data_IF_271755835280
#
_entry.id   IF_271755835280
#
_cell.length_a   1.000
_cell.length_b   1.000
_cell.length_c   1.000
_cell.angle_alpha   90.00
_cell.angle_beta   90.00
_cell.angle_gamma   90.00
#
_symmetry.space_group_name_H-M   'P 1'
#
loop_
_entity.id
_entity.type
_entity.pdbx_description
1 polymer ?
#
# COMPACT_ATOMS: atom_id res chain seq x y z
N UNK A 1 22.35 6.09 -9.23
CA UNK A 1 21.29 6.11 -7.90
C UNK A 1 22.09 7.58 -7.28
N UNK A 2 21.07 8.80 -7.63
CA UNK A 2 21.57 10.04 -6.77
C UNK A 2 22.36 9.61 -5.33
N UNK A 3 22.79 10.28 -4.77
CA UNK A 3 23.76 10.19 -3.47
C UNK A 3 22.55 11.05 -2.60
N UNK A 4 22.23 10.21 -1.59
CA UNK A 4 21.10 10.80 -0.72
C UNK A 4 21.91 12.00 0.21
N UNK A 5 21.16 12.80 0.08
CA UNK A 5 21.89 14.67 0.60
C UNK A 5 21.39 14.22 2.45
N UNK A 6 22.71 15.19 3.11
CA UNK A 6 22.82 14.83 4.53
C UNK A 6 20.77 15.36 4.93
N UNK A 7 20.55 16.65 4.58
CA UNK A 7 18.66 16.79 4.81
C UNK A 7 17.63 15.69 4.70
N UNK A 8 18.25 14.84 3.50
CA UNK A 8 17.13 13.66 3.22
C UNK A 8 17.35 12.72 3.93
N UNK A 9 18.38 12.68 4.75
CA UNK A 9 19.21 11.42 5.70
C UNK A 9 18.21 11.73 7.10
N UNK A 10 18.68 12.95 7.59
CA UNK A 10 17.85 13.54 8.39
C UNK A 10 16.13 13.30 8.74
N UNK A 11 15.92 13.76 7.27
CA UNK A 11 14.08 13.90 7.32
C UNK A 11 13.59 11.85 7.02
N UNK A 12 14.66 11.21 6.65
CA UNK A 12 14.04 10.00 6.43
C UNK A 12 14.26 9.04 7.80
N UNK A 13 15.45 9.68 9.19
CA UNK A 13 15.78 8.86 10.38
C UNK A 13 14.46 9.39 10.77
N UNK A 14 13.69 10.98 10.75
CA UNK A 14 12.53 11.22 11.59
C UNK A 14 11.13 10.43 11.19
N UNK A 15 11.06 10.45 9.98
CA UNK A 15 9.72 9.75 9.60
C UNK A 15 9.76 8.25 10.26
N UNK A 16 11.12 7.45 9.77
CA UNK A 16 10.73 6.57 10.44
C UNK A 16 10.21 5.77 11.96
N UNK A 17 10.41 7.01 12.92
CA UNK A 17 9.87 6.98 13.77
C UNK A 17 8.57 7.90 14.51
N UNK A 18 7.98 8.71 13.04
CA UNK A 18 7.01 9.38 13.12
C UNK A 18 5.78 8.22 13.41
N UNK A 19 4.55 8.69 13.97
CA UNK A 19 3.53 8.07 14.07
C UNK A 19 2.45 8.75 13.65
N UNK A 20 2.65 10.31 13.56
CA UNK A 20 1.83 11.38 13.39
C UNK A 20 1.07 10.94 11.67
N UNK A 21 0.16 10.84 11.33
CA UNK A 21 -0.43 10.97 10.01
C UNK A 21 -0.36 12.34 9.56
N UNK A 22 -0.78 13.46 10.19
CA UNK A 22 -0.55 14.79 9.67
C UNK A 22 0.88 15.43 9.55
N UNK A 23 1.57 15.19 10.34
CA UNK A 23 2.83 14.94 9.76
C UNK A 23 3.96 14.51 8.77
N UNK A 24 3.21 13.43 8.89
CA UNK A 24 3.90 12.42 7.52
C UNK A 24 2.91 12.83 6.18
N UNK A 25 1.71 13.16 6.39
CA UNK A 25 1.28 14.11 5.03
C UNK A 25 2.22 15.53 5.00
N UNK A 26 2.58 16.15 5.67
CA UNK A 26 2.95 17.26 5.94
C UNK A 26 4.84 17.04 5.48
N UNK A 27 5.32 16.12 5.36
CA UNK A 27 6.52 15.41 4.97
C UNK A 27 6.60 15.02 3.37
N UNK A 28 5.67 14.46 3.14
CA UNK A 28 5.04 14.35 1.60
C UNK A 28 4.70 15.27 0.83
N UNK A 29 3.90 16.09 1.79
CA UNK A 29 3.66 18.02 0.67
C UNK A 29 5.08 18.27 -0.06
N UNK A 30 5.55 18.70 1.33
CA UNK A 30 7.16 19.23 1.41
C UNK A 30 8.20 18.96 0.57
N UNK A 31 8.29 17.34 0.80
CA UNK A 31 9.14 16.40 -0.41
C UNK A 31 8.93 16.19 -1.94
N UNK A 32 7.76 16.77 -1.93
CA UNK A 32 6.72 17.46 -3.70
C UNK A 32 7.82 18.34 -3.78
N UNK A 33 7.71 19.23 -2.89
CA UNK A 33 7.77 20.80 -3.11
C UNK A 33 9.02 20.89 -3.37
N UNK A 34 9.88 20.04 -2.78
CA UNK A 34 11.65 20.31 -3.07
C UNK A 34 12.03 18.78 -3.62
N UNK A 35 11.54 18.41 -4.75
CA UNK A 35 11.47 17.26 -5.55
C UNK A 35 12.16 15.80 -5.05
N UNK A 36 12.25 15.30 -3.69
CA UNK A 36 12.75 14.50 -3.08
C UNK A 36 11.96 13.32 -3.05
N UNK A 37 11.82 12.47 -4.45
CA UNK A 37 11.01 10.86 -4.64
C UNK A 37 11.60 10.10 -2.86
N UNK A 38 12.91 10.07 -2.42
CA UNK A 38 13.16 9.34 -2.07
C UNK A 38 12.31 9.41 -0.40
N UNK A 39 11.97 10.85 0.17
CA UNK A 39 11.70 11.39 1.43
C UNK A 39 9.93 10.80 0.91
N UNK A 40 9.51 11.11 -0.46
CA UNK A 40 8.27 11.35 -0.34
C UNK A 40 8.07 9.85 -0.63
N UNK A 41 8.83 8.81 -1.27
CA UNK A 41 8.05 7.46 -1.12
C UNK A 41 8.61 6.88 0.90
N UNK A 42 9.08 7.45 1.33
CA UNK A 42 9.40 6.99 2.70
C UNK A 42 8.54 7.41 3.63
N UNK A 43 7.76 8.70 3.16
CA UNK A 43 7.04 9.56 4.31
C UNK A 43 5.57 9.08 4.03
N UNK A 44 5.35 8.09 2.39
CA UNK A 44 4.23 7.74 2.23
C UNK A 44 3.69 6.03 2.86
N UNK A 45 5.08 5.73 2.58
CA UNK A 45 5.06 4.15 3.37
C UNK A 45 5.06 4.03 5.04
N UNK A 46 5.74 5.51 5.55
CA UNK A 46 5.39 5.35 6.94
C UNK A 46 4.02 5.49 7.25
N UNK A 47 3.24 6.47 6.42
CA UNK A 47 1.95 6.85 6.77
C UNK A 47 1.04 5.26 6.38
N UNK A 48 0.99 4.83 5.48
CA UNK A 48 0.43 3.83 4.94
C UNK A 48 0.67 2.62 6.15
N UNK A 49 1.84 2.79 6.81
CA UNK A 49 2.08 2.07 8.01
C UNK A 49 1.12 2.33 9.21
N UNK A 50 1.01 3.41 9.72
CA UNK A 50 0.83 3.39 10.92
C UNK A 50 -0.74 4.24 11.01
N UNK A 51 -1.65 4.42 9.87
CA UNK A 51 -2.83 4.34 10.03
C UNK A 51 -3.69 3.22 9.83
N UNK A 52 -3.83 1.87 10.03
CA UNK A 52 -3.88 0.84 10.41
C UNK A 52 -3.95 0.84 11.85
N UNK A 53 -5.49 0.39 12.27
CA UNK A 53 -5.61 -0.06 13.47
C UNK A 53 -5.20 -1.09 14.02
N UNK A 54 -5.12 -2.17 13.06
CA UNK A 54 -5.04 -3.36 13.03
C UNK A 54 -2.82 -3.23 13.29
N UNK A 55 -2.62 -4.62 13.77
CA UNK A 55 -1.67 -5.11 14.09
C UNK A 55 -0.54 -5.42 12.92
N UNK A 56 0.63 -4.04 12.86
CA UNK A 56 1.79 -4.54 11.35
C UNK A 56 1.95 -6.09 11.15
N UNK A 57 1.93 -6.62 9.81
CA UNK A 57 2.40 -7.65 9.55
C UNK A 57 0.85 -8.97 9.48
N UNK A 58 -0.44 -8.48 10.17
CA UNK A 58 -1.29 -8.93 9.40
C UNK A 58 -2.12 -8.52 8.51
N UNK A 59 -2.71 -9.68 7.68
CA UNK A 59 -3.67 -9.38 6.66
C UNK A 59 -4.73 -8.31 6.55
N UNK A 60 -4.83 -7.85 7.79
CA UNK A 60 -6.32 -6.88 8.40
C UNK A 60 -5.28 -5.66 8.27
N UNK A 61 -3.89 -5.34 8.43
CA UNK A 61 -3.02 -4.25 8.45
C UNK A 61 -3.21 -3.70 7.60
N UNK A 62 -2.98 -4.94 6.24
CA UNK A 62 -1.78 -4.42 4.99
C UNK A 62 -3.08 -4.17 4.23
N UNK A 63 -4.23 -4.78 4.83
CA UNK A 63 -5.60 -4.47 3.53
C UNK A 63 -6.30 -3.19 4.14
N UNK A 64 -6.07 -2.95 5.11
CA UNK A 64 -6.18 -1.18 5.54
C UNK A 64 -5.35 -0.44 5.38
N UNK A 65 -3.68 -0.76 5.32
CA UNK A 65 -2.78 0.07 4.24
C UNK A 65 -3.01 0.15 3.07
N UNK A 66 -3.78 -0.57 1.88
CA UNK A 66 -4.07 -0.38 0.87
C UNK A 66 -4.98 0.11 0.85
N UNK A 67 -5.91 0.03 1.47
CA UNK A 67 -7.42 1.16 1.59
C UNK A 67 -6.93 2.81 2.21
N UNK A 68 -6.03 2.92 2.74
CA UNK A 68 -5.45 4.26 3.45
C UNK A 68 -4.52 4.81 2.15
N UNK A 69 -4.13 4.10 1.49
CA UNK A 69 -3.13 4.69 0.66
C UNK A 69 -3.94 5.18 -0.54
N UNK A 70 -5.03 4.16 -1.21
CA UNK A 70 -6.04 4.81 -2.20
C UNK A 70 -6.72 6.04 -1.58
N UNK A 71 -7.39 5.91 -0.38
CA UNK A 71 -7.82 7.10 -0.12
C UNK A 71 -7.31 8.45 0.02
N UNK A 72 -5.77 8.33 0.22
CA UNK A 72 -4.63 9.36 0.61
C UNK A 72 -4.46 9.97 -1.22
N UNK A 73 -3.98 8.92 -1.98
CA UNK A 73 -4.12 8.81 -3.66
C UNK A 73 -5.53 9.62 -4.21
N UNK A 74 -6.52 9.57 -3.35
CA UNK A 74 -7.66 9.83 -4.04
C UNK A 74 -7.89 11.74 -3.10
N UNK A 75 -7.43 11.72 -2.02
CA UNK A 75 -7.76 13.13 -1.25
C UNK A 75 -6.54 13.80 -2.12
N UNK A 76 -5.72 13.69 -2.64
CA UNK A 76 -4.42 14.17 -3.34
C UNK A 76 -4.71 14.89 -4.23
N UNK A 77 -5.63 13.73 -5.64
CA UNK A 77 -6.55 14.95 -6.62
C UNK A 77 -7.50 15.02 -6.42
N UNK A 78 -8.44 15.57 -5.26
CA UNK A 78 -9.80 15.91 -5.04
C UNK A 78 -9.33 17.46 -4.63
N UNK A 79 -8.74 17.47 -3.77
CA UNK A 79 -7.77 18.53 -2.53
C UNK A 79 -8.86 18.06 -1.39
N UNK A 80 -9.65 16.92 -1.44
CA UNK A 80 -9.91 16.91 0.20
C UNK A 80 -10.36 15.27 0.47
N UNK A 81 -10.66 15.04 1.57
CA UNK A 81 -11.02 13.92 2.56
C UNK A 81 -11.72 12.77 1.15
N UNK A 82 -11.43 11.62 1.37
CA UNK A 82 -12.15 10.60 0.20
C UNK A 82 -12.25 9.48 1.31
N UNK A 83 -13.27 8.88 1.42
CA UNK A 83 -13.72 7.49 1.95
C UNK A 83 -14.20 6.57 0.71
N UNK A 84 -13.39 5.14 0.62
CA UNK A 84 -13.98 4.00 -0.46
C UNK A 84 -14.77 3.65 0.77
N UNK A 85 -16.09 4.12 0.78
CA UNK A 85 -17.25 3.84 1.91
C UNK A 85 -17.91 2.63 1.47
N UNK A 86 -17.74 2.26 0.12
CA UNK A 86 -18.66 0.85 -0.29
C UNK A 86 -17.46 -0.19 0.04
N UNK A 87 -15.75 -0.34 -0.26
CA UNK A 87 -14.94 -1.01 0.19
C UNK A 87 -15.24 -1.02 2.06
N UNK A 88 -14.85 0.04 2.48
CA UNK A 88 -15.59 -0.02 4.13
C UNK A 88 -16.31 -1.10 4.20
N UNK A 89 -17.12 -0.70 3.87
CA UNK A 89 -18.66 -1.55 3.92
C UNK A 89 -18.64 -3.19 3.84
N UNK A 90 -17.81 -3.39 2.70
CA UNK A 90 -17.02 -4.35 2.24
C UNK A 90 -16.44 -5.73 3.29
N UNK A 91 -15.90 -4.49 3.26
CA UNK A 91 -14.88 -5.39 4.96
C UNK A 91 -15.86 -5.47 6.64
N UNK A 92 -16.03 -4.77 6.63
CA UNK A 92 -17.48 -4.78 7.88
C UNK A 92 -18.67 -6.13 7.59
N UNK A 93 -18.96 -6.63 6.43
CA UNK A 93 -19.43 -7.65 5.89
C UNK A 93 -19.06 -8.56 5.83
N UNK A 94 -17.82 -8.52 5.16
CA UNK A 94 -17.33 -9.94 4.56
C UNK A 94 -15.57 -10.58 4.68
N UNK A 95 -15.32 -9.15 5.78
CA UNK A 95 -13.97 -9.23 6.29
C UNK A 95 -12.69 -9.12 5.51
N UNK A 96 -11.69 -8.67 6.16
CA UNK A 96 -10.17 -8.10 5.54
C UNK A 96 -9.85 -9.11 3.92
N UNK A 97 -9.68 -10.14 4.71
CA UNK A 97 -8.99 -11.24 3.45
C UNK A 97 -10.31 -11.82 2.43
N UNK A 98 -11.36 -12.16 2.87
CA UNK A 98 -12.59 -12.28 2.10
C UNK A 98 -12.45 -10.84 0.99
N UNK A 99 -12.33 -10.03 1.33
CA UNK A 99 -12.47 -8.74 0.37
C UNK A 99 -11.45 -8.29 -0.15
N UNK A 100 -10.23 -8.43 -0.25
CA UNK A 100 -8.92 -8.55 -0.54
C UNK A 100 -8.96 -10.16 -1.74
N UNK A 101 -9.44 -11.81 -1.16
CA UNK A 101 -9.34 -12.39 -2.61
C UNK A 101 -10.90 -12.35 -3.37
N UNK A 102 -11.77 -11.71 -2.61
CA UNK A 102 -12.79 -11.68 -3.63
C UNK A 102 -12.29 -10.04 -5.31
N UNK A 103 -11.29 -9.61 -4.38
CA UNK A 103 -11.03 -8.65 -5.74
C UNK A 103 -9.43 -8.85 -6.68
N UNK A 104 -8.78 -9.79 -5.81
CA UNK A 104 -8.00 -10.49 -6.64
C UNK A 104 -8.33 -11.69 -7.54
N UNK A 105 -10.10 -12.26 -7.65
CA UNK A 105 -9.90 -13.15 -8.36
C UNK A 105 -10.98 -12.38 -9.53
N UNK A 106 -11.38 -11.09 -9.44
CA UNK A 106 -11.95 -10.48 -10.75
C UNK A 106 -11.41 -11.03 -11.65
N UNK A 107 -11.91 -11.35 -13.16
CA UNK A 107 -11.61 -11.24 -14.33
C UNK A 107 -10.51 -9.62 -14.71
N UNK A 108 -10.90 -8.62 -14.39
CA UNK A 108 -10.55 -7.44 -14.18
C UNK A 108 -9.62 -6.74 -13.45
N UNK A 109 -8.86 -6.27 -13.60
CA UNK A 109 -8.26 -5.57 -12.63
C UNK A 109 -8.74 -4.45 -11.79
N UNK A 110 -8.82 -4.21 -10.64
CA UNK A 110 -9.64 -3.13 -10.32
C UNK A 110 -9.22 -1.42 -10.25
N UNK A 111 -9.90 -0.64 -10.76
CA UNK A 111 -8.98 1.00 -10.83
C UNK A 111 -8.43 0.87 -9.60
N UNK A 112 -7.99 0.66 -8.41
CA UNK A 112 -7.07 0.95 -7.21
C UNK A 112 -6.21 -0.04 -7.47
N UNK A 113 -6.25 -1.23 -8.38
CA UNK A 113 -4.84 -1.74 -9.18
C UNK A 113 -3.75 -1.52 -9.81
N UNK A 114 -4.61 -0.34 -10.57
CA UNK A 114 -3.65 0.63 -11.80
C UNK A 114 -3.51 1.38 -11.12
N UNK A 115 -4.10 2.22 -10.42
CA UNK A 115 -3.79 3.23 -9.65
C UNK A 115 -2.30 3.51 -8.98
N UNK A 116 -2.08 2.54 -8.13
CA UNK A 116 -1.53 1.74 -7.27
C UNK A 116 0.01 1.74 -7.93
N UNK A 117 -0.42 0.75 -8.86
CA UNK A 117 0.90 0.79 -10.15
C UNK A 117 1.55 1.97 -10.79
N UNK A 118 0.33 2.92 -11.34
CA UNK A 118 0.95 4.15 -11.72
C UNK A 118 1.09 4.77 -11.22
N UNK A 119 1.42 4.86 -9.62
CA UNK A 119 2.06 5.52 -8.60
C UNK A 119 3.06 5.06 -8.16
N UNK A 120 3.60 4.16 -8.47
CA UNK A 120 4.73 3.29 -7.75
C UNK A 120 4.81 2.79 -6.73
N UNK A 121 3.48 2.35 -6.42
CA UNK A 121 3.36 1.80 -5.42
C UNK A 121 2.46 0.30 -5.65
N UNK A 122 3.13 -0.81 -5.66
CA UNK A 122 2.91 -2.41 -6.21
C UNK A 122 2.87 -2.57 -4.94
N UNK A 123 3.21 -2.73 -3.89
CA UNK A 123 3.11 -3.25 -2.44
C UNK A 123 2.33 -2.70 -1.82
N UNK A 124 1.42 -2.39 -1.94
CA UNK A 124 0.38 -2.35 -1.47
C UNK A 124 -0.99 -2.49 -2.14
N UNK A 125 -0.89 -3.13 -3.44
CA UNK A 125 -2.11 -3.84 -4.24
C UNK A 125 -2.29 -4.71 -3.30
N UNK A 126 -3.78 -5.47 -3.51
CA UNK A 126 -4.23 -6.59 -2.80
C UNK A 126 -3.68 -7.46 -3.32
N UNK A 127 -2.99 -7.90 -4.39
CA UNK A 127 -2.20 -9.33 -4.86
C UNK A 127 -0.41 -9.47 -4.25
N UNK A 128 -0.73 -8.21 -3.93
CA UNK A 128 1.04 -8.16 -3.14
C UNK A 128 0.27 -8.74 -1.66
N UNK A 129 -0.83 -8.13 -0.98
CA UNK A 129 -1.47 -8.45 0.09
C UNK A 129 -1.80 -10.25 0.18
N UNK A 130 -2.17 -10.56 -0.85
CA UNK A 130 -2.40 -11.69 -1.00
C UNK A 130 -0.99 -12.87 -0.81
N UNK A 131 0.20 -12.44 -1.66
CA UNK A 131 1.22 -13.16 -1.77
C UNK A 131 1.88 -12.97 -0.71
N UNK A 132 2.00 -11.98 0.31
CA UNK A 132 2.74 -11.62 1.42
C UNK A 132 1.97 -12.57 2.21
N UNK A 133 0.55 -12.88 2.54
CA UNK A 133 0.17 -13.76 3.16
C UNK A 133 -0.20 -14.83 3.26
N UNK A 134 0.45 -15.97 2.41
CA UNK A 134 0.42 -17.26 1.96
C UNK A 134 -0.54 -18.53 2.35
N UNK A 135 -0.61 -18.21 3.91
CA UNK A 135 -1.55 -18.98 4.70
C UNK A 135 -2.86 -18.40 4.84
N UNK A 136 -3.03 -17.27 4.69
CA UNK A 136 -4.84 -16.79 4.67
C UNK A 136 -5.37 -17.10 3.44
N UNK A 137 -4.96 -17.05 2.15
CA UNK A 137 -5.75 -17.22 0.94
C UNK A 137 -5.13 -18.80 0.41
N UNK A 138 -6.45 -18.79 -0.24
CA UNK A 138 -5.82 -20.61 -0.99
C UNK A 138 -5.23 -20.15 -2.20
N UNK A 139 -4.95 -21.34 -2.91
CA UNK A 139 -3.80 -21.73 -3.93
C UNK A 139 -4.31 -20.43 -5.31
N UNK A 140 -5.92 -20.88 -5.71
CA UNK A 140 -6.34 -20.17 -6.44
C UNK A 140 -6.26 -18.58 -6.56
N UNK A 141 -6.71 -18.12 -5.44
CA UNK A 141 -6.36 -16.42 -5.02
C UNK A 141 -4.42 -16.62 -4.98
N UNK A 142 -4.07 -16.46 -4.97
CA UNK A 142 -2.45 -16.63 -5.42
C UNK A 142 -1.81 -16.75 -6.31
N UNK A 143 -2.63 -17.48 -7.38
CA UNK A 143 -2.53 -17.95 -8.56
C UNK A 143 -2.90 -16.81 -9.37
N UNK A 144 -4.15 -16.03 -8.94
CA UNK A 144 -4.45 -14.93 -9.81
C UNK A 144 -3.59 -13.52 -9.60
N UNK A 145 -3.52 -13.70 -7.86
CA UNK A 145 -2.49 -12.67 -7.12
C UNK A 145 -1.17 -12.58 -8.61
N UNK A 146 -0.82 -13.88 -8.43
CA UNK A 146 0.77 -13.87 -9.50
C UNK A 146 0.45 -13.53 -10.55
N UNK A 147 -0.48 -14.06 -11.03
CA UNK A 147 -0.82 -13.85 -12.71
C UNK A 147 -1.26 -12.56 -12.66
N UNK A 148 -1.53 -11.28 -12.11
CA UNK A 148 -1.76 -10.32 -12.66
C UNK A 148 -0.85 -9.51 -12.11
N UNK A 149 -0.02 -9.57 -11.53
CA UNK A 149 1.16 -8.88 -10.76
C UNK A 149 2.18 -9.12 -12.51
N UNK A 150 2.75 -10.39 -12.74
CA UNK A 150 3.36 -10.96 -13.95
C UNK A 150 2.87 -9.91 -14.97
N UNK A 151 1.29 -10.47 -14.85
CA UNK A 151 0.35 -9.14 -16.27
C UNK A 151 0.96 -7.97 -16.71
N UNK A 152 0.98 -7.56 -14.87
CA UNK A 152 1.64 -5.87 -15.08
C UNK A 152 3.16 -5.75 -15.09
N UNK A 153 4.15 -6.78 -15.68
CA UNK A 153 5.51 -6.62 -15.40
C UNK A 153 5.96 -6.80 -13.97
N UNK A 154 5.39 -6.71 -13.02
CA UNK A 154 5.84 -7.12 -11.95
C UNK A 154 6.30 -8.67 -11.89
N UNK A 155 7.45 -8.97 -11.03
CA UNK A 155 7.98 -10.05 -10.69
C UNK A 155 6.83 -10.41 -8.97
N UNK A 156 6.22 -11.29 -9.16
CA UNK A 156 5.72 -11.83 -7.93
C UNK A 156 6.21 -12.23 -6.76
N UNK A 157 7.25 -12.94 -6.82
CA UNK A 157 8.36 -13.32 -5.92
C UNK A 157 8.83 -11.80 -4.79
N UNK A 158 8.75 -10.80 -5.05
CA UNK A 158 9.07 -9.76 -4.66
C UNK A 158 8.28 -9.60 -3.51
N UNK A 159 6.85 -10.07 -3.52
CA UNK A 159 5.95 -9.77 -2.60
C UNK A 159 5.96 -10.85 -1.67
N UNK A 160 6.16 -11.98 -1.89
CA UNK A 160 6.13 -12.91 -0.92
C UNK A 160 6.99 -12.59 0.30
N UNK A 161 6.50 -13.15 1.59
CA UNK A 161 7.45 -12.80 2.93
C UNK A 161 8.91 -13.71 2.53
N UNK A 162 9.84 -13.07 3.18
CA UNK A 162 11.15 -13.01 2.91
C UNK A 162 11.24 -14.61 3.25
N UNK A 163 11.51 -15.75 3.22
CA UNK A 163 11.65 -17.18 3.70
C UNK A 163 12.68 -16.78 4.48
N UNK A 164 12.36 -17.36 5.81
CA UNK A 164 13.94 -17.01 6.56
C UNK A 164 13.68 -15.81 8.14
N UNK A 165 12.92 -16.29 8.80
CA UNK A 165 13.19 -16.79 10.59
C UNK A 165 12.93 -17.93 11.28
#
# INVERSE_FOLDING_TARGET
MSEITAQERAALGVIETTEDPDRLRAFIENARRLKSAVVERAAFARLCLVQPEATPGTVEHDVWASIHALEEMMRDERGKTVRLSRTRQKIERDGEAKMAADLTLKPTASAGFDDLIARGHPELTFEAVVLRHPRTFDDETKVAAATRLSAAGLDPDQFKPRQGA
#
